data_IF_569920947485
#
_entry.id   IF_569920947485
#
_cell.length_a   1.000
_cell.length_b   1.000
_cell.length_c   1.000
_cell.angle_alpha   90.00
_cell.angle_beta   90.00
_cell.angle_gamma   90.00
#
_symmetry.space_group_name_H-M   'P 1'
#
loop_
_entity.id
_entity.type
_entity.pdbx_description
1 polymer ?
#
# COMPACT_ATOMS: atom_id res chain seq x y z
N UNK A 1 -9.73 0.54 18.02
CA UNK A 1 -8.23 0.33 17.13
C UNK A 1 -8.79 2.17 16.03
N UNK A 2 -7.86 3.18 16.39
CA UNK A 2 -7.30 4.17 15.34
C UNK A 2 -6.99 3.10 13.72
N UNK A 3 -8.06 3.98 12.68
CA UNK A 3 -7.55 4.23 11.70
C UNK A 3 -7.03 4.76 10.59
N UNK A 4 -5.05 4.16 11.16
CA UNK A 4 -3.87 4.84 9.67
C UNK A 4 -4.29 4.60 8.71
N UNK A 5 -4.41 6.36 8.46
CA UNK A 5 -4.30 6.25 6.84
C UNK A 5 -2.71 6.63 6.25
N UNK A 6 -2.55 6.19 5.32
CA UNK A 6 -0.89 6.40 4.77
C UNK A 6 -1.26 7.05 3.02
N UNK A 7 -0.46 8.03 2.22
CA UNK A 7 -0.67 8.15 1.16
C UNK A 7 0.24 7.25 0.13
N UNK A 8 -0.43 6.90 -0.93
CA UNK A 8 0.19 6.05 -1.61
C UNK A 8 0.58 6.51 -3.16
N UNK A 9 0.24 8.02 -3.17
CA UNK A 9 0.66 8.71 -4.44
C UNK A 9 -0.49 9.53 -4.97
N UNK A 10 -0.27 10.61 -5.74
CA UNK A 10 -1.60 11.24 -6.28
C UNK A 10 -2.79 11.58 -5.68
N UNK A 11 -2.62 11.59 -4.25
CA UNK A 11 -3.48 12.31 -3.26
C UNK A 11 -4.18 10.45 -2.85
N UNK A 12 -4.22 9.38 -3.78
CA UNK A 12 -4.75 8.29 -3.23
C UNK A 12 -4.15 7.49 -1.92
N UNK A 13 -4.78 7.45 -0.91
CA UNK A 13 -5.17 6.79 0.70
C UNK A 13 -4.95 5.34 0.40
N UNK A 14 -4.41 4.81 1.52
CA UNK A 14 -4.76 3.66 2.16
C UNK A 14 -4.99 3.32 3.81
N UNK A 15 -5.81 2.69 3.89
CA UNK A 15 -5.45 1.77 5.27
C UNK A 15 -4.51 1.08 5.45
N UNK A 16 -3.57 1.88 6.57
CA UNK A 16 -2.06 0.69 6.60
C UNK A 16 -2.15 -0.25 7.80
N UNK A 17 -3.51 -0.39 8.40
CA UNK A 17 -3.29 -1.25 8.97
C UNK A 17 -4.01 -2.80 8.37
N UNK A 18 -4.16 -2.67 7.11
CA UNK A 18 -5.00 -3.51 6.75
C UNK A 18 -4.23 -4.06 5.32
N UNK A 19 -2.66 -3.14 5.17
CA UNK A 19 -2.00 -3.44 4.24
C UNK A 19 -0.94 -4.86 4.82
N UNK A 20 -0.77 -5.82 4.01
CA UNK A 20 -0.15 -7.55 4.27
C UNK A 20 1.01 -7.17 3.65
N UNK A 21 1.16 -6.61 2.14
CA UNK A 21 2.44 -6.56 1.61
C UNK A 21 2.12 -5.38 0.69
N UNK A 22 3.83 -4.72 0.68
CA UNK A 22 4.24 -3.95 -0.53
C UNK A 22 5.11 -4.41 -1.10
N UNK A 23 5.01 -4.70 -2.74
CA UNK A 23 6.10 -5.66 -3.29
C UNK A 23 6.01 -4.67 -4.88
N UNK A 24 6.99 -5.21 -5.49
CA UNK A 24 7.13 -4.78 -6.97
C UNK A 24 6.65 -5.40 -8.26
N UNK A 25 5.95 -4.84 -9.10
CA UNK A 25 5.41 -5.41 -10.36
C UNK A 25 6.17 -6.58 -11.13
N UNK A 26 7.17 -6.33 -10.61
CA UNK A 26 8.55 -6.76 -12.06
C UNK A 26 8.17 -8.31 -12.40
N UNK A 27 8.41 -9.41 -11.59
CA UNK A 27 8.24 -10.82 -11.55
C UNK A 27 7.03 -10.75 -12.10
N UNK A 28 6.62 -12.34 -12.97
CA UNK A 28 6.18 -12.66 -13.15
C UNK A 28 4.92 -13.01 -12.68
N UNK A 29 5.25 -14.49 -11.25
CA UNK A 29 4.01 -14.79 -10.38
C UNK A 29 3.27 -13.42 -9.60
N UNK A 30 4.26 -11.77 -10.12
CA UNK A 30 3.06 -10.72 -9.34
C UNK A 30 2.39 -10.29 -10.14
N UNK A 31 3.15 -10.64 -11.58
CA UNK A 31 1.79 -10.14 -12.73
C UNK A 31 0.62 -11.03 -12.49
N UNK A 32 0.64 -12.16 -12.77
CA UNK A 32 -0.42 -13.41 -12.62
C UNK A 32 -1.34 -12.83 -11.41
N UNK A 33 -0.75 -12.40 -10.37
CA UNK A 33 -1.55 -12.12 -8.85
C UNK A 33 -2.55 -10.36 -9.02
N UNK A 34 -1.87 -9.77 -9.98
CA UNK A 34 -2.71 -8.73 -10.48
C UNK A 34 -3.71 -8.78 -11.50
N UNK A 35 -3.34 -9.53 -12.20
CA UNK A 35 -4.75 -10.13 -13.56
C UNK A 35 -5.56 -10.50 -12.54
N UNK A 36 -5.33 -11.70 -11.60
CA UNK A 36 -6.20 -12.64 -10.65
C UNK A 36 -7.35 -11.72 -10.02
N UNK A 37 -6.50 -10.44 -9.64
CA UNK A 37 -7.49 -9.76 -8.80
C UNK A 37 -8.18 -8.50 -9.86
N UNK A 38 -7.95 -8.26 -11.31
CA UNK A 38 -9.09 -7.58 -12.30
C UNK A 38 -9.57 -8.30 -12.64
N UNK A 39 -9.94 -9.87 -12.94
CA UNK A 39 -10.75 -10.79 -12.82
C UNK A 39 -11.77 -11.01 -12.48
N UNK A 40 -11.24 -11.15 -10.84
CA UNK A 40 -12.50 -10.71 -9.35
C UNK A 40 -12.94 -9.52 -9.35
N UNK A 41 -12.88 -8.48 -10.08
CA UNK A 41 -13.11 -7.61 -9.64
C UNK A 41 -12.50 -6.71 -8.17
N UNK A 42 -11.62 -6.87 -7.78
CA UNK A 42 -10.72 -6.79 -6.33
C UNK A 42 -9.64 -5.57 -7.02
N UNK A 43 -8.67 -5.69 -8.30
CA UNK A 43 -8.24 -5.05 -8.56
C UNK A 43 -8.57 -3.22 -8.62
N UNK A 44 -7.82 -2.30 -7.42
CA UNK A 44 -8.02 -0.95 -7.02
C UNK A 44 -6.64 -0.57 -8.12
N UNK A 45 -6.57 0.42 -9.50
CA UNK A 45 -5.71 0.95 -10.15
C UNK A 45 -5.30 2.61 -9.66
N UNK A 46 -4.16 2.63 -8.95
CA UNK A 46 -4.43 3.89 -7.78
C UNK A 46 -2.95 4.86 -9.36
N UNK A 47 -2.99 4.15 -10.37
CA UNK A 47 -1.55 4.64 -10.74
C UNK A 47 -1.51 6.09 -12.04
N UNK A 48 -2.85 6.70 -12.06
CA UNK A 48 -3.62 7.45 -12.87
C UNK A 48 -2.77 7.57 -14.17
N UNK A 49 -2.62 6.26 -14.52
CA UNK A 49 -2.51 5.88 -16.31
C UNK A 49 -0.75 5.75 -16.05
N UNK A 50 0.04 6.32 -15.32
CA UNK A 50 1.67 5.82 -15.22
C UNK A 50 1.85 4.52 -14.77
N UNK A 51 3.24 4.12 -14.72
CA UNK A 51 4.10 3.05 -15.15
C UNK A 51 3.70 2.46 -13.57
N UNK A 52 2.89 1.46 -13.02
CA UNK A 52 3.22 0.77 -12.21
C UNK A 52 4.32 0.48 -11.39
N UNK A 53 4.51 0.90 -10.19
CA UNK A 53 5.72 0.80 -9.48
C UNK A 53 5.71 0.20 -8.54
N UNK A 54 4.78 -0.04 -7.50
CA UNK A 54 4.61 -0.62 -6.29
C UNK A 54 2.98 -1.30 -6.37
N UNK A 55 3.06 -2.83 -6.22
CA UNK A 55 1.37 -3.25 -5.85
C UNK A 55 1.53 -3.78 -4.23
N UNK A 56 0.66 -3.00 -3.97
CA UNK A 56 0.32 -3.28 -2.65
C UNK A 56 -1.07 -4.35 -2.18
N UNK A 57 -0.72 -4.98 -0.87
CA UNK A 57 -1.50 -6.13 -1.21
C UNK A 57 -2.42 -6.06 0.20
N UNK A 58 -3.86 -6.31 0.22
CA UNK A 58 -4.27 -6.15 1.94
C UNK A 58 -5.27 -7.51 1.83
N UNK A 59 -5.77 -7.37 3.47
CA UNK A 59 -6.19 -8.22 4.23
C UNK A 59 -7.77 -9.09 3.21
N UNK A 60 -8.27 -8.15 2.54
CA UNK A 60 -9.35 -7.99 2.03
C UNK A 60 -9.62 -8.56 0.50
N UNK A 61 -7.72 -8.85 0.06
CA UNK A 61 -7.53 -9.27 -0.95
C UNK A 61 -7.46 -8.50 -2.15
N UNK A 62 -7.92 -7.26 -2.38
CA UNK A 62 -7.84 -6.50 -2.62
C UNK A 62 -6.23 -5.69 -3.06
N UNK A 63 -6.34 -5.66 -4.69
CA UNK A 63 -4.74 -5.23 -5.04
C UNK A 63 -4.75 -3.96 -5.63
N UNK A 64 -3.85 -2.89 -4.66
CA UNK A 64 -3.75 -2.01 -5.36
C UNK A 64 -2.55 -1.41 -6.05
N UNK A 65 -2.43 -1.02 -7.32
CA UNK A 65 -1.20 -0.47 -7.87
C UNK A 65 -1.15 1.02 -7.49
N UNK A 66 0.04 1.07 -7.38
CA UNK A 66 0.91 3.08 -7.20
C UNK A 66 1.65 2.91 -8.44
N UNK A 67 1.64 4.12 -8.49
CA UNK A 67 3.11 4.89 -9.55
C UNK A 67 4.41 5.46 -8.42
N UNK A 68 4.37 4.95 -6.92
CA UNK A 68 5.12 5.24 -6.70
C UNK A 68 6.10 4.27 -5.92
N UNK A 69 7.21 4.18 -5.71
CA UNK A 69 7.98 3.23 -5.51
C UNK A 69 7.87 2.74 -3.89
N UNK A 70 8.19 1.15 -4.37
CA UNK A 70 7.77 0.15 -3.08
C UNK A 70 8.17 0.97 -1.43
N UNK A 71 9.89 1.19 -1.45
CA UNK A 71 10.27 1.69 0.01
C UNK A 71 9.95 2.79 0.36
N UNK A 72 9.21 3.69 -0.93
CA UNK A 72 8.65 5.09 -0.58
C UNK A 72 7.43 4.50 0.40
N UNK A 73 6.16 4.01 -0.01
CA UNK A 73 5.57 3.10 0.40
C UNK A 73 5.25 2.81 2.13
N UNK A 74 6.53 1.81 2.12
CA UNK A 74 7.21 0.82 3.22
C UNK A 74 7.73 2.27 4.46
N UNK A 75 8.14 3.08 4.20
CA UNK A 75 8.53 4.25 4.74
C UNK A 75 7.23 5.22 5.47
N UNK A 76 6.22 5.52 4.81
CA UNK A 76 5.44 5.93 4.75
C UNK A 76 4.62 5.38 6.04
N UNK A 77 4.83 3.47 5.87
CA UNK A 77 3.47 2.94 7.09
C UNK A 77 4.74 3.10 8.19
N UNK A 78 6.28 2.56 8.33
CA UNK A 78 6.82 3.07 9.24
C UNK A 78 6.77 3.83 9.72
N UNK A 79 7.12 4.57 9.22
CA UNK A 79 7.12 6.62 10.09
C UNK A 79 6.18 7.15 10.83
N UNK A 80 5.00 6.50 10.83
CA UNK A 80 3.81 6.69 11.29
C UNK A 80 3.81 6.12 12.75
N UNK A 81 4.65 4.85 12.58
CA UNK A 81 4.51 3.65 14.33
C UNK A 81 5.34 4.50 14.63
N UNK A 82 6.53 5.54 14.45
CA UNK A 82 7.93 5.74 15.53
C UNK A 82 7.04 7.15 16.12
N UNK A 83 6.31 7.67 15.35
CA UNK A 83 5.53 8.87 16.11
C UNK A 83 4.45 8.54 17.16
N UNK A 84 3.57 7.03 17.24
CA UNK A 84 2.69 6.55 17.89
C UNK A 84 3.45 5.87 19.66
N UNK A 85 4.74 5.85 18.97
CA UNK A 85 5.49 5.02 20.50
C UNK A 85 6.16 6.06 21.43
N UNK A 86 5.94 7.23 21.55
CA UNK A 86 5.97 8.49 22.72
C UNK A 86 4.89 9.12 22.88
N UNK A 87 3.42 8.33 23.60
CA UNK A 87 2.82 8.90 24.80
C UNK A 87 3.75 8.97 26.47
N UNK A 88 3.95 10.27 26.48
CA UNK A 88 4.44 10.25 28.14
C UNK A 88 5.60 9.45 28.69
N UNK A 89 6.62 10.10 28.72
CA UNK A 89 7.62 10.30 30.10
C UNK A 89 7.43 12.12 30.81
N UNK A 90 6.42 11.93 31.28
CA UNK A 90 7.47 12.86 32.66
C UNK A 90 7.79 14.27 32.14
N UNK A 91 6.47 15.20 32.86
CA UNK A 91 7.03 16.23 33.79
C UNK A 91 8.30 16.74 34.28
#
# INVERSE_FOLDING_TARGET
MEIKLINIGFGNIVSANRVIAIISPESAPIKRVINEARERGMLIDATYGRRTRAVIVTDSEHVILSAVQPETVANRVVSKEAAAVHPEESA
#
